data_IF_315191747785
#
_entry.id   IF_315191747785
#
_cell.length_a   1.000
_cell.length_b   1.000
_cell.length_c   1.000
_cell.angle_alpha   90.00
_cell.angle_beta   90.00
_cell.angle_gamma   90.00
#
_symmetry.space_group_name_H-M   'P 1'
#
loop_
_entity.id
_entity.type
_entity.pdbx_description
1 polymer ?
#
# COMPACT_ATOMS: atom_id res chain seq x y z
N UNK A 1 -2.93 -5.85 32.85
CA UNK A 1 -3.61 -5.40 33.85
C UNK A 1 -5.16 -5.26 32.71
N UNK A 2 -5.36 -3.91 32.21
CA UNK A 2 -6.54 -3.36 31.23
C UNK A 2 -7.24 -4.41 30.86
N UNK A 3 -6.75 -6.17 30.30
CA UNK A 3 -7.61 -7.00 29.74
C UNK A 3 -8.66 -7.58 31.02
N UNK A 4 -8.34 -7.25 32.15
CA UNK A 4 -8.61 -8.31 33.39
C UNK A 4 -9.91 -7.16 33.74
N UNK A 5 -9.58 -5.91 33.98
CA UNK A 5 -10.14 -4.88 33.99
C UNK A 5 -11.54 -4.98 33.24
N UNK A 6 -11.45 -5.15 32.21
CA UNK A 6 -12.59 -4.76 31.16
C UNK A 6 -13.45 -6.45 31.04
N UNK A 7 -12.91 -7.17 31.54
CA UNK A 7 -13.64 -8.83 31.39
C UNK A 7 -14.25 -8.57 32.84
N UNK A 8 -14.01 -7.85 34.14
CA UNK A 8 -14.34 -7.65 35.39
C UNK A 8 -15.50 -6.50 35.41
N UNK A 9 -15.55 -5.47 34.39
CA UNK A 9 -16.28 -4.71 33.84
C UNK A 9 -18.29 -5.32 33.88
N UNK A 10 -18.07 -6.69 33.20
CA UNK A 10 -19.42 -6.91 33.09
C UNK A 10 -19.72 -7.93 34.18
N UNK A 11 -19.56 -8.03 35.35
CA UNK A 11 -19.97 -8.65 36.54
C UNK A 11 -20.12 -7.20 37.38
N UNK A 12 -19.19 -6.34 37.32
CA UNK A 12 -19.65 -4.92 38.26
C UNK A 12 -20.92 -4.42 37.75
N UNK A 13 -21.26 -4.59 39.30
CA UNK A 13 -22.76 -3.21 39.00
C UNK A 13 -21.91 -1.51 39.10
N UNK A 14 -22.85 -0.86 37.92
CA UNK A 14 -22.22 0.40 37.87
C UNK A 14 -23.38 1.35 38.96
N UNK A 15 -24.20 0.77 39.20
CA UNK A 15 -24.52 2.00 40.60
C UNK A 15 -24.50 1.26 42.06
N UNK A 16 -23.63 0.59 42.13
CA UNK A 16 -22.38 -0.06 43.18
C UNK A 16 -21.74 1.29 44.11
N UNK A 17 -22.44 1.83 44.94
CA UNK A 17 -21.89 2.98 45.61
C UNK A 17 -20.82 2.81 46.48
N UNK A 18 -20.38 1.37 46.69
CA UNK A 18 -19.25 0.94 47.48
C UNK A 18 -18.11 1.09 46.63
N UNK A 19 -18.36 1.02 45.42
CA UNK A 19 -17.65 0.68 44.09
C UNK A 19 -17.12 1.90 43.03
N UNK A 20 -18.57 3.01 42.89
CA UNK A 20 -18.41 4.04 42.45
C UNK A 20 -17.53 5.36 42.35
N UNK A 21 -16.85 5.17 43.43
CA UNK A 21 -15.88 6.07 43.58
C UNK A 21 -15.07 6.35 43.23
N UNK A 22 -14.23 4.61 42.64
CA UNK A 22 -13.19 4.11 42.29
C UNK A 22 -13.07 3.99 40.42
N UNK A 23 -14.44 4.09 39.98
CA UNK A 23 -14.61 3.84 39.16
C UNK A 23 -14.34 4.86 38.42
N UNK A 24 -13.57 5.05 36.96
CA UNK A 24 -12.93 5.64 35.91
C UNK A 24 -14.19 6.06 35.19
N UNK A 25 -14.52 7.38 35.10
CA UNK A 25 -15.63 7.77 33.97
C UNK A 25 -16.58 7.28 32.98
N UNK A 26 -17.34 6.66 32.64
CA UNK A 26 -18.09 5.74 31.75
C UNK A 26 -17.64 6.36 30.25
N UNK A 27 -17.49 7.97 30.18
CA UNK A 27 -16.58 7.91 28.82
C UNK A 27 -15.34 7.48 28.75
N UNK A 28 -14.38 7.50 29.68
CA UNK A 28 -13.05 7.13 29.89
C UNK A 28 -12.85 5.45 29.34
N UNK A 29 -13.68 4.62 30.02
CA UNK A 29 -13.87 3.16 30.10
C UNK A 29 -14.18 2.73 28.33
N UNK A 30 -15.78 3.44 27.81
CA UNK A 30 -15.98 3.08 26.55
C UNK A 30 -14.47 3.21 25.75
N UNK A 31 -13.63 4.69 25.50
CA UNK A 31 -12.66 4.93 25.03
C UNK A 31 -11.34 3.85 24.80
N UNK A 32 -11.40 3.23 26.69
CA UNK A 32 -10.27 2.14 26.50
C UNK A 32 -10.84 1.11 26.00
N UNK A 33 -12.29 0.52 25.94
CA UNK A 33 -12.72 -0.44 25.28
C UNK A 33 -12.34 -0.43 23.73
N UNK A 34 -12.23 0.84 22.88
CA UNK A 34 -12.51 0.69 21.86
C UNK A 34 -10.76 0.54 21.36
N UNK A 35 -9.77 1.59 22.31
CA UNK A 35 -8.19 1.34 22.21
C UNK A 35 -7.91 0.02 22.26
N UNK A 36 -8.69 -0.62 22.97
CA UNK A 36 -8.22 -2.42 23.62
C UNK A 36 -8.63 -3.02 22.50
N UNK A 37 -9.37 -2.87 21.74
CA UNK A 37 -10.07 -3.29 20.72
C UNK A 37 -8.40 -3.35 19.65
N UNK A 38 -8.25 -1.98 19.23
CA UNK A 38 -7.31 -1.27 17.94
C UNK A 38 -6.12 -2.34 18.85
N UNK A 39 -5.97 -2.31 19.51
CA UNK A 39 -4.52 -2.57 20.20
C UNK A 39 -4.49 -4.28 19.98
N UNK A 40 -5.66 -4.89 19.77
CA UNK A 40 -5.45 -6.26 19.84
C UNK A 40 -4.97 -6.76 18.21
N UNK A 41 -5.71 -6.06 16.85
CA UNK A 41 -5.14 -6.47 15.80
C UNK A 41 -3.70 -6.02 15.12
N UNK A 42 -3.16 -5.12 15.89
CA UNK A 42 -1.85 -4.88 16.05
C UNK A 42 -0.95 -5.44 16.57
N UNK A 43 -1.02 -6.02 18.25
CA UNK A 43 -0.45 -7.64 19.16
C UNK A 43 -0.60 -8.84 18.33
N UNK A 44 -2.05 -9.21 17.33
CA UNK A 44 -1.93 -9.90 16.58
C UNK A 44 -0.99 -10.51 15.00
N UNK A 45 -0.56 -9.18 14.71
CA UNK A 45 0.16 -9.16 13.66
C UNK A 45 1.59 -9.11 14.43
N UNK A 46 2.01 -8.66 15.48
CA UNK A 46 3.23 -8.47 16.10
C UNK A 46 3.72 -10.27 16.48
N UNK A 47 2.17 -10.82 17.22
CA UNK A 47 2.70 -12.07 17.79
C UNK A 47 3.16 -12.69 16.16
N UNK A 48 2.53 -13.05 15.26
CA UNK A 48 2.17 -13.62 14.00
C UNK A 48 4.18 -13.56 13.52
N UNK A 49 4.34 -12.20 13.45
CA UNK A 49 5.70 -12.13 13.46
C UNK A 49 6.81 -12.72 14.23
N UNK A 50 6.43 -12.87 15.05
CA UNK A 50 7.42 -13.43 16.51
C UNK A 50 7.26 -15.35 16.04
N UNK A 51 6.87 -15.59 15.49
CA UNK A 51 6.54 -16.98 14.36
C UNK A 51 7.65 -17.52 14.15
N UNK A 52 7.99 -18.50 13.74
CA UNK A 52 9.56 -19.36 13.34
C UNK A 52 8.70 -19.22 11.60
N UNK A 53 8.00 -19.08 11.51
CA UNK A 53 7.87 -19.83 9.84
C UNK A 53 6.69 -18.58 9.30
N UNK A 54 7.17 -17.21 8.96
CA UNK A 54 6.62 -16.54 7.87
C UNK A 54 7.39 -16.00 6.97
N UNK A 55 6.80 -16.29 5.89
CA UNK A 55 6.89 -15.97 4.69
C UNK A 55 6.99 -14.85 4.15
N UNK A 56 7.50 -13.85 3.46
CA UNK A 56 7.84 -12.65 3.26
C UNK A 56 6.25 -11.94 2.86
N UNK A 57 5.65 -12.53 1.96
CA UNK A 57 4.30 -12.42 1.47
C UNK A 57 3.18 -12.36 2.58
N UNK A 58 3.55 -13.16 3.33
CA UNK A 58 2.71 -13.14 4.54
C UNK A 58 2.53 -12.20 5.26
N UNK A 59 3.65 -11.55 5.31
CA UNK A 59 3.86 -10.03 6.41
C UNK A 59 3.56 -9.49 5.61
N UNK A 60 3.71 -8.63 4.29
CA UNK A 60 3.20 -7.87 3.36
C UNK A 60 1.39 -8.09 3.71
N UNK A 61 0.99 -9.27 3.71
CA UNK A 61 -0.13 -9.03 3.47
C UNK A 61 -0.92 -9.01 4.88
N UNK A 62 -0.13 -9.18 6.01
CA UNK A 62 -0.80 -8.75 7.22
C UNK A 62 -0.99 -7.02 7.24
N UNK A 63 0.26 -6.63 6.99
CA UNK A 63 0.69 -5.04 6.50
C UNK A 63 -0.42 -4.31 5.76
N UNK A 64 -0.69 -4.94 5.07
CA UNK A 64 -1.81 -4.21 4.29
C UNK A 64 -3.32 -4.46 4.22
N UNK A 65 -3.39 -5.44 4.93
CA UNK A 65 -4.99 -5.91 5.69
C UNK A 65 -5.23 -4.62 7.14
N UNK A 66 -4.06 -4.86 7.62
CA UNK A 66 -3.93 -3.95 8.81
C UNK A 66 -3.80 -2.44 8.71
N UNK A 67 -3.59 -2.10 7.41
CA UNK A 67 -3.88 -0.85 6.83
C UNK A 67 -5.21 -0.56 6.47
N UNK A 68 -6.47 -1.65 5.75
CA UNK A 68 -6.95 -1.09 5.26
C UNK A 68 -7.98 -1.26 6.92
N UNK A 69 -7.42 -1.35 7.64
CA UNK A 69 -8.68 -1.46 9.46
C UNK A 69 -8.34 -0.06 9.22
N UNK A 70 -6.70 0.38 9.84
CA UNK A 70 -6.64 1.31 10.57
C UNK A 70 -5.28 2.46 9.42
N UNK A 71 -6.07 3.18 8.93
CA UNK A 71 -5.24 4.09 7.62
C UNK A 71 -4.05 4.84 8.08
N UNK A 72 -3.81 5.17 9.37
CA UNK A 72 -2.59 5.75 9.79
C UNK A 72 -1.97 4.75 10.31
N UNK A 73 -1.45 3.44 9.84
CA UNK A 73 -0.34 2.86 10.07
C UNK A 73 0.22 2.93 8.87
N UNK A 74 -0.25 3.64 7.01
CA UNK A 74 0.42 4.08 6.56
C UNK A 74 1.52 4.83 6.25
N UNK A 75 1.09 5.95 7.44
CA UNK A 75 1.92 7.10 7.76
C UNK A 75 3.36 6.55 7.92
N UNK A 76 2.92 5.51 9.20
CA UNK A 76 4.57 4.94 10.04
C UNK A 76 5.50 3.82 9.08
N UNK A 77 4.79 2.96 8.12
CA UNK A 77 4.94 2.15 7.26
C UNK A 77 5.95 2.60 6.05
N UNK A 78 5.77 3.87 6.01
CA UNK A 78 6.07 4.58 4.54
C UNK A 78 5.40 4.47 3.17
N UNK A 79 6.19 5.00 2.15
CA UNK A 79 5.51 5.40 0.78
C UNK A 79 5.70 3.99 0.24
N UNK A 80 5.38 2.87 0.65
CA UNK A 80 4.93 1.65 -0.22
C UNK A 80 5.01 2.17 -1.57
N UNK A 81 6.18 2.08 -2.82
CA UNK A 81 5.34 2.06 -4.28
C UNK A 81 4.69 0.55 -4.63
N UNK A 82 3.59 1.73 -4.72
CA UNK A 82 2.57 0.87 -5.44
C UNK A 82 2.88 -0.43 -6.42
N UNK A 83 2.97 -1.77 -5.77
CA UNK A 83 3.10 -2.75 -6.86
C UNK A 83 1.98 -2.41 -7.57
N UNK A 84 2.63 -1.79 -9.24
CA UNK A 84 1.92 -1.65 -10.17
C UNK A 84 1.21 -2.95 -10.62
N UNK A 85 -0.07 -3.15 -10.40
CA UNK A 85 -0.58 -4.10 -10.81
C UNK A 85 -0.65 -3.95 -12.34
N UNK A 86 -0.08 -4.50 -13.12
CA UNK A 86 0.03 -5.23 -14.52
C UNK A 86 -0.91 -3.78 -15.41
N UNK A 87 -0.02 -3.59 -15.97
CA UNK A 87 0.02 -2.33 -17.36
C UNK A 87 0.07 -3.49 -18.47
N UNK A 88 -0.51 -4.25 -18.69
CA UNK A 88 -0.39 -4.89 -20.21
C UNK A 88 -1.04 -4.02 -21.12
N UNK A 89 -0.75 -2.89 -21.33
CA UNK A 89 -1.08 -2.34 -22.54
C UNK A 89 -1.07 -2.78 -23.72
N UNK A 90 -1.50 -3.44 -24.63
CA UNK A 90 -1.24 -3.61 -25.71
C UNK A 90 -0.46 -2.99 -26.85
N UNK A 91 0.78 -2.60 -26.73
CA UNK A 91 1.88 -1.74 -27.38
C UNK A 91 2.26 -2.78 -28.73
N UNK A 92 1.17 -3.40 -29.46
CA UNK A 92 1.54 -4.12 -30.64
C UNK A 92 0.64 -3.83 -32.19
N UNK A 93 -0.21 -2.64 -31.95
CA UNK A 93 -0.78 -2.44 -32.89
C UNK A 93 -0.37 -1.26 -34.08
N UNK A 94 0.63 -0.34 -33.63
CA UNK A 94 0.97 0.77 -33.48
C UNK A 94 2.23 1.09 -34.69
N UNK A 95 3.24 -0.19 -34.52
CA UNK A 95 4.36 -0.24 -35.67
C UNK A 95 4.52 -0.94 -36.80
N UNK A 96 3.29 -1.91 -36.99
CA UNK A 96 2.88 -2.53 -37.93
C UNK A 96 2.11 -1.47 -39.60
N UNK A 97 1.35 -1.15 -39.21
CA UNK A 97 0.71 0.07 -39.64
C UNK A 97 1.92 0.95 -40.96
N UNK A 98 2.53 1.66 -40.74
CA UNK A 98 3.93 2.25 -40.77
C UNK A 98 4.95 1.41 -42.45
N UNK A 99 4.42 0.25 -42.16
CA UNK A 99 5.50 -0.60 -43.11
C UNK A 99 5.26 -1.16 -44.49
N UNK A 100 3.39 -0.92 -44.45
CA UNK A 100 2.54 -1.42 -45.57
C UNK A 100 2.57 -0.17 -47.11
N UNK A 101 2.69 1.16 -46.54
CA UNK A 101 2.34 2.48 -47.73
C UNK A 101 3.23 3.10 -47.77
N UNK A 102 3.96 2.77 -48.55
CA UNK A 102 5.07 3.31 -49.35
C UNK A 102 6.21 3.15 -50.65
N UNK A 103 4.88 2.55 -51.68
CA UNK A 103 5.36 1.83 -53.06
C UNK A 103 5.07 3.18 -53.78
N UNK A 104 6.32 3.65 -54.79
CA UNK A 104 6.68 4.42 -56.06
C UNK A 104 6.75 5.65 -55.91
N UNK A 105 8.37 5.89 -56.67
CA UNK A 105 8.90 6.64 -57.33
C UNK A 105 9.56 8.11 -56.77
N UNK A 106 10.49 8.61 -57.81
CA UNK A 106 11.80 8.18 -58.73
C UNK A 106 13.03 8.67 -58.14
N UNK A 107 14.20 8.04 -59.04
CA UNK A 107 15.66 8.26 -58.49
C UNK A 107 15.84 9.91 -59.06
N UNK A 108 17.02 10.83 -58.30
CA UNK A 108 17.45 12.03 -58.99
C UNK A 108 18.34 11.61 -59.87
N UNK A 109 18.55 12.36 -60.84
CA UNK A 109 19.42 12.88 -61.53
C UNK A 109 21.00 12.52 -61.60
N UNK A 110 21.94 12.24 -62.67
CA UNK A 110 23.25 12.40 -62.63
C UNK A 110 23.66 13.59 -62.95
N UNK A 111 24.07 14.19 -61.48
CA UNK A 111 24.64 15.58 -62.26
C UNK A 111 26.25 15.50 -62.51
N UNK A 112 26.29 15.77 -63.77
CA UNK A 112 27.66 15.79 -64.46
C UNK A 112 28.24 17.29 -63.65
N UNK A 113 29.88 16.82 -64.11
CA UNK A 113 30.23 18.71 -63.69
C UNK A 113 31.61 18.39 -62.70
N UNK A 114 32.78 18.26 -63.53
CA UNK A 114 33.83 17.94 -62.81
C UNK A 114 34.45 19.82 -62.86
N UNK A 115 35.67 19.68 -61.96
CA UNK A 115 36.56 20.87 -62.39
C UNK A 115 36.49 22.31 -61.39
N UNK A 116 37.34 22.71 -60.22
CA UNK A 116 38.33 22.29 -60.09
C UNK A 116 38.68 23.13 -58.86
N UNK A 117 40.13 22.52 -57.85
CA UNK A 117 40.68 23.50 -57.07
C UNK A 117 41.63 24.34 -57.47
N UNK A 118 42.15 25.21 -56.92
CA UNK A 118 42.37 25.72 -55.18
C UNK A 118 42.32 27.62 -55.18
N UNK A 119 43.26 27.75 -54.18
CA UNK A 119 43.82 29.13 -53.60
C UNK A 119 43.18 30.15 -53.31
N UNK A 120 43.19 30.97 -52.24
CA UNK A 120 44.17 31.40 -51.82
C UNK A 120 44.22 31.46 -50.12
#
# INVERSE_FOLDING_TARGET
>A
MVKRYLQLLEFLDVEDDDIMDVMPAPAVTKRMRSLSKELKDVESVSKALQGGDVDLLDVLQWFDDLIVIEPQYAHYLGKHKARDSNEHAHTNVRLNAARSQGKHRPQPRLRGGLCACPSR
#
